data_IF_112261221298
#
_entry.id   IF_112261221298
#
_cell.length_a   1.000
_cell.length_b   1.000
_cell.length_c   1.000
_cell.angle_alpha   90.00
_cell.angle_beta   90.00
_cell.angle_gamma   90.00
#
_symmetry.space_group_name_H-M   'P 1'
#
loop_
_entity.id
_entity.type
_entity.pdbx_description
1 polymer ?
#
# COMPACT_ATOMS: atom_id res chain seq x y z
N UNK A 1 -2.18 1.88 -18.71
CA UNK A 1 -1.86 2.43 -17.36
C UNK A 1 -0.67 1.67 -16.26
N UNK A 2 0.43 2.19 -16.46
CA UNK A 2 1.69 1.95 -15.28
C UNK A 2 1.28 1.31 -13.84
N UNK A 3 1.56 0.36 -13.02
CA UNK A 3 1.55 -0.03 -11.80
C UNK A 3 1.42 0.86 -10.96
N UNK A 4 2.54 1.98 -11.10
CA UNK A 4 2.62 2.84 -10.33
C UNK A 4 1.34 4.04 -10.22
N UNK A 5 0.49 4.46 -11.40
CA UNK A 5 -0.04 5.13 -11.16
C UNK A 5 -1.33 4.72 -11.00
N UNK A 6 -1.72 3.28 -11.14
CA UNK A 6 -2.65 2.26 -10.65
C UNK A 6 -3.28 2.66 -8.84
N UNK A 7 -1.58 2.42 -8.41
CA UNK A 7 -1.56 2.97 -7.15
C UNK A 7 -1.92 3.95 -6.39
N UNK A 8 -1.24 5.24 -7.50
CA UNK A 8 -0.95 6.32 -6.86
C UNK A 8 -2.29 6.83 -6.86
N UNK A 9 -3.31 7.00 -8.11
CA UNK A 9 -5.19 6.72 -8.17
C UNK A 9 -5.59 6.46 -6.99
N UNK A 10 -5.50 5.03 -6.81
CA UNK A 10 -6.35 4.64 -5.48
C UNK A 10 -5.98 5.03 -4.22
N UNK A 11 -4.78 5.51 -4.11
CA UNK A 11 -4.52 6.33 -2.61
C UNK A 11 -5.44 7.82 -2.55
N UNK A 12 -4.89 7.93 -3.82
CA UNK A 12 -5.70 9.29 -3.88
C UNK A 12 -7.36 9.52 -4.24
N UNK A 13 -7.88 9.14 -4.43
CA UNK A 13 -9.33 8.77 -4.23
C UNK A 13 -9.55 7.87 -2.65
N UNK A 14 -8.97 7.51 -2.06
CA UNK A 14 -9.01 7.10 -0.51
C UNK A 14 -9.13 8.26 0.45
N UNK A 15 -8.03 9.60 0.50
CA UNK A 15 -7.96 10.68 0.23
C UNK A 15 -9.02 11.80 0.29
N UNK A 16 -9.68 11.88 -0.78
CA UNK A 16 -11.01 12.06 -1.34
C UNK A 16 -12.05 12.31 -0.01
N UNK A 17 -12.28 10.95 0.86
CA UNK A 17 -13.05 10.84 1.36
C UNK A 17 -14.60 10.05 0.83
N UNK A 18 -13.87 9.01 -0.62
CA UNK A 18 -15.15 8.10 -0.63
C UNK A 18 -14.83 7.06 0.07
N UNK A 19 -15.86 6.79 0.35
CA UNK A 19 -15.89 4.85 1.54
C UNK A 19 -15.60 4.41 1.08
N UNK A 20 -14.09 3.70 1.44
CA UNK A 20 -13.75 2.89 0.41
C UNK A 20 -14.16 1.31 1.12
N UNK A 21 -15.30 1.27 2.06
CA UNK A 21 -15.81 0.40 4.00
C UNK A 21 -14.91 -0.12 4.53
N UNK A 22 -13.94 -1.09 5.09
CA UNK A 22 -13.98 -1.68 5.85
C UNK A 22 -12.40 -1.50 5.77
N UNK A 23 -11.58 -2.01 6.89
CA UNK A 23 -9.90 -2.44 6.36
C UNK A 23 -9.83 -3.31 5.27
N UNK A 24 -10.83 -4.26 5.28
CA UNK A 24 -10.59 -5.50 5.08
C UNK A 24 -10.99 -5.36 3.52
N UNK A 25 -11.84 -4.15 2.83
CA UNK A 25 -12.09 -4.34 1.67
C UNK A 25 -11.10 -2.81 1.42
N UNK A 26 -10.11 -2.08 1.94
CA UNK A 26 -8.92 -1.61 2.06
C UNK A 26 -8.10 -2.60 0.92
N UNK A 27 -7.84 -3.51 1.78
CA UNK A 27 -6.71 -4.66 1.56
C UNK A 27 -7.15 -5.29 0.32
N UNK A 28 -8.26 -5.55 0.13
CA UNK A 28 -8.65 -6.25 -0.98
C UNK A 28 -8.17 -5.47 -2.51
N UNK A 29 -8.71 -3.90 -1.89
CA UNK A 29 -8.63 -3.07 -3.23
C UNK A 29 -7.24 -2.84 -3.73
N UNK A 30 -6.40 -2.60 -2.59
CA UNK A 30 -4.48 -2.10 -2.63
C UNK A 30 -3.46 -2.98 -3.16
N UNK A 31 -3.91 -4.37 -2.29
CA UNK A 31 -2.97 -5.10 -2.20
C UNK A 31 -2.61 -5.94 -3.24
N UNK A 32 -3.37 -6.54 -4.11
CA UNK A 32 -3.14 -6.98 -5.47
C UNK A 32 -1.83 -6.20 -6.13
N UNK A 33 -2.09 -4.98 -6.46
CA UNK A 33 -1.38 -3.53 -6.83
C UNK A 33 -0.01 -3.38 -6.03
N UNK A 34 0.15 -3.18 -4.96
CA UNK A 34 0.91 -3.50 -4.31
C UNK A 34 2.24 -4.56 -3.70
N UNK A 35 1.31 -5.91 -4.08
CA UNK A 35 2.30 -6.94 -4.00
C UNK A 35 2.80 -7.25 -5.51
N UNK A 36 2.17 -6.50 -6.30
CA UNK A 36 2.87 -6.84 -7.90
C UNK A 36 4.06 -5.90 -7.83
N UNK A 37 3.98 -4.61 -7.19
CA UNK A 37 4.81 -3.57 -7.45
C UNK A 37 6.16 -4.30 -6.57
N UNK A 38 5.90 -4.64 -5.18
CA UNK A 38 7.11 -5.35 -4.36
C UNK A 38 7.54 -6.10 -5.09
N UNK A 39 7.18 -7.29 -5.92
CA UNK A 39 7.88 -8.38 -6.28
C UNK A 39 8.20 -8.06 -8.06
N UNK A 40 8.16 -6.73 -8.41
CA UNK A 40 8.69 -6.50 -9.13
C UNK A 40 10.01 -6.32 -9.79
N UNK A 41 10.65 -6.93 -10.16
CA UNK A 41 12.36 -6.49 -10.93
C UNK A 41 12.64 -5.20 -11.28
N UNK A 42 11.65 -4.73 -12.07
CA UNK A 42 12.40 -3.11 -11.81
C UNK A 42 11.37 -2.39 -10.81
N UNK A 43 11.03 -2.86 -9.68
CA UNK A 43 10.49 -1.62 -8.93
C UNK A 43 11.38 -0.24 -8.07
N UNK A 44 12.37 -1.00 -8.07
CA UNK A 44 13.72 0.44 -7.94
C UNK A 44 13.31 1.25 -8.81
N UNK A 45 13.16 1.34 -9.85
CA UNK A 45 13.45 2.22 -11.20
C UNK A 45 12.05 2.47 -11.07
N UNK A 46 10.85 2.08 -10.73
CA UNK A 46 9.21 1.95 -10.83
C UNK A 46 9.33 3.18 -9.71
N UNK A 47 10.09 2.91 -8.30
CA UNK A 47 9.84 3.72 -6.90
C UNK A 47 10.52 5.05 -7.04
N UNK A 48 11.64 5.45 -7.58
CA UNK A 48 12.44 6.10 -8.09
C UNK A 48 11.81 7.37 -7.55
N UNK A 49 10.72 8.12 -8.27
CA UNK A 49 10.44 9.30 -7.80
C UNK A 49 8.87 9.05 -7.78
N UNK A 50 8.95 8.25 -7.09
CA UNK A 50 7.30 7.73 -6.88
C UNK A 50 6.67 8.58 -5.49
N UNK A 51 6.08 9.47 -5.00
CA UNK A 51 5.91 10.13 -4.03
C UNK A 51 5.58 9.93 -3.03
N UNK A 52 5.29 8.28 -2.69
CA UNK A 52 4.87 7.35 -1.78
C UNK A 52 6.09 6.39 -1.24
N UNK A 53 7.09 6.65 -2.02
CA UNK A 53 7.91 5.72 -1.65
C UNK A 53 8.84 5.38 -0.58
N UNK A 54 8.84 6.36 0.37
CA UNK A 54 9.21 6.09 1.68
C UNK A 54 8.04 5.46 2.60
N UNK A 55 7.39 5.96 2.21
CA UNK A 55 6.10 5.26 3.36
C UNK A 55 6.02 3.57 2.74
N UNK A 56 5.99 3.61 1.67
CA UNK A 56 6.00 1.99 0.73
C UNK A 56 7.16 1.23 1.71
N UNK A 57 8.49 1.99 1.72
CA UNK A 57 10.17 0.96 1.86
C UNK A 57 9.38 0.94 3.37
N UNK A 58 9.12 1.79 4.30
CA UNK A 58 8.57 1.73 5.83
C UNK A 58 8.21 0.62 6.08
N UNK A 59 7.14 0.89 5.79
CA UNK A 59 6.06 -0.42 5.67
C UNK A 59 6.41 -1.84 5.53
N UNK A 60 6.69 -1.36 4.65
CA UNK A 60 7.52 -3.14 3.89
C UNK A 60 8.52 -3.36 4.68
N UNK A 61 9.72 -2.87 5.34
CA UNK A 61 10.52 -2.92 5.87
C UNK A 61 10.12 -3.64 8.18
N UNK A 62 9.07 -3.06 7.89
CA UNK A 62 8.31 -3.34 9.11
C UNK A 62 7.40 -4.50 9.36
N UNK A 63 7.31 -4.66 7.65
CA UNK A 63 6.00 -6.10 7.49
C UNK A 63 7.19 -7.71 7.59
N UNK A 64 8.71 -7.06 6.73
CA UNK A 64 9.19 -7.78 6.46
C UNK A 64 9.41 -9.19 7.52
N UNK A 65 9.21 -9.14 8.46
CA UNK A 65 9.56 -10.35 9.99
C UNK A 65 8.17 -11.05 10.09
N UNK A 66 6.99 -10.95 9.17
CA UNK A 66 5.58 -11.84 9.80
C UNK A 66 4.83 -10.91 10.56
N UNK A 67 5.58 -9.17 10.97
CA UNK A 67 4.55 -8.00 11.35
C UNK A 67 3.65 -7.53 10.99
N UNK A 68 2.81 -7.07 11.62
CA UNK A 68 1.23 -6.71 11.51
C UNK A 68 0.80 -6.03 12.45
N UNK A 69 0.84 -4.59 11.33
CA UNK A 69 0.44 -3.30 12.21
C UNK A 69 -0.52 -3.07 13.30
N UNK A 70 -1.77 -4.06 12.45
CA UNK A 70 -2.89 -4.23 12.73
C UNK A 70 -3.41 -5.81 13.16
N UNK A 71 -3.18 -6.29 14.50
CA UNK A 71 -3.12 -7.74 14.53
C UNK A 71 -4.21 -8.30 14.50
N UNK A 72 -5.12 -7.89 13.97
CA UNK A 72 -6.37 -8.46 14.04
C UNK A 72 -6.81 -8.84 12.55
N UNK A 73 -6.24 -8.23 11.73
CA UNK A 73 -5.67 -8.21 10.19
C UNK A 73 -5.12 -9.27 9.57
N UNK A 74 -5.77 -9.75 8.20
CA UNK A 74 -4.71 -10.41 7.56
C UNK A 74 -3.20 -9.72 7.37
N UNK A 75 -2.23 -10.43 7.20
CA UNK A 75 -0.56 -9.26 6.53
C UNK A 75 -0.97 -8.60 5.68
N UNK A 76 -2.21 -8.93 4.62
CA UNK A 76 -1.83 -7.81 3.28
C UNK A 76 -3.20 -6.95 3.32
N UNK A 77 -4.23 -6.98 4.19
CA UNK A 77 -4.87 -6.39 4.80
C UNK A 77 -4.05 -5.29 5.90
N UNK A 78 -3.28 -5.62 6.93
CA UNK A 78 -2.64 -4.76 8.01
C UNK A 78 -1.71 -4.07 6.78
N UNK A 79 -1.03 -4.65 6.10
CA UNK A 79 0.04 -3.53 5.06
C UNK A 79 -0.40 -2.38 4.28
N UNK A 80 -1.63 -2.62 3.64
CA UNK A 80 -2.61 -1.85 2.78
C UNK A 80 -3.41 -0.79 3.53
N UNK A 81 -3.57 -0.96 4.67
CA UNK A 81 -4.22 0.09 5.64
C UNK A 81 -2.87 0.93 6.14
N UNK A 82 -2.00 0.18 6.84
CA UNK A 82 -0.42 0.78 7.55
C UNK A 82 -0.24 1.70 6.63
N UNK A 83 -0.39 1.48 5.03
CA UNK A 83 0.40 2.03 4.24
C UNK A 83 -0.25 3.49 3.83
N UNK A 84 -1.70 3.26 3.91
CA UNK A 84 -2.60 4.63 3.78
C UNK A 84 -2.86 5.62 5.10
N UNK A 85 -2.39 4.59 6.19
CA UNK A 85 -2.75 5.12 7.61
C UNK A 85 -1.30 6.03 7.70
N UNK A 86 -0.12 5.62 7.14
CA UNK A 86 1.37 6.59 7.34
C UNK A 86 1.22 7.79 6.24
N UNK A 87 0.53 7.41 5.12
CA UNK A 87 -0.06 8.78 4.30
C UNK A 87 -0.12 9.66 4.79
N UNK A 88 -1.67 9.52 5.45
CA UNK A 88 -2.59 10.47 5.73
C UNK A 88 -2.76 10.85 7.44
N UNK A 89 -1.90 9.96 7.92
CA UNK A 89 -1.77 10.54 9.81
C UNK A 89 -0.29 10.45 9.95
#
# INVERSE_FOLDING_TARGET
MEIINRITYKIEQYGTGIEWGTGEDVGANLWADLDNLRNNCNRNNLVSDWKYKNNFDCIEKWHLNGRKAFDKMSWENSFAVALLFTIYH
#
